data_IF_422200374399
#
_entry.id   IF_422200374399
#
_cell.length_a   1.000
_cell.length_b   1.000
_cell.length_c   1.000
_cell.angle_alpha   90.00
_cell.angle_beta   90.00
_cell.angle_gamma   90.00
#
_symmetry.space_group_name_H-M   'P 1'
#
loop_
_entity.id
_entity.type
_entity.pdbx_description
1 polymer ?
#
# COMPACT_ATOMS: atom_id res chain seq x y z
N UNK A 1 -1.74 20.83 21.80
CA UNK A 1 -0.11 20.95 21.15
C UNK A 1 -0.65 21.30 19.90
N UNK A 2 -0.28 22.24 18.90
CA UNK A 2 -0.48 22.75 17.69
C UNK A 2 0.93 22.05 16.99
N UNK A 3 0.26 20.36 16.54
CA UNK A 3 1.28 19.67 15.19
C UNK A 3 1.91 20.86 14.18
N UNK A 4 3.53 20.74 14.38
CA UNK A 4 4.45 21.63 13.61
C UNK A 4 3.41 21.51 12.08
N UNK A 5 3.02 22.22 11.28
CA UNK A 5 2.86 22.15 9.89
C UNK A 5 3.96 21.45 9.19
N UNK A 6 3.92 20.01 8.48
CA UNK A 6 4.21 19.39 7.67
C UNK A 6 4.90 20.38 6.85
N UNK A 7 6.16 20.26 6.74
CA UNK A 7 6.98 21.02 5.16
C UNK A 7 6.67 20.65 4.01
N UNK A 8 6.09 19.97 4.11
CA UNK A 8 5.52 19.10 2.73
C UNK A 8 4.74 19.85 1.90
N UNK A 9 5.03 19.77 0.74
CA UNK A 9 3.93 20.72 -0.78
C UNK A 9 2.99 20.17 -0.78
N UNK A 10 1.91 20.83 -1.12
CA UNK A 10 0.82 20.62 -1.57
C UNK A 10 -0.60 19.68 -0.41
N UNK A 11 -1.20 18.74 -0.91
CA UNK A 11 -2.21 17.97 -0.26
C UNK A 11 -1.44 17.25 0.95
N UNK A 12 0.23 17.14 0.56
CA UNK A 12 0.74 16.54 1.54
C UNK A 12 1.36 17.10 3.19
N UNK A 13 0.54 18.54 2.90
CA UNK A 13 0.42 19.58 4.48
C UNK A 13 -0.24 19.08 5.36
N UNK A 14 -1.43 18.67 5.15
CA UNK A 14 -2.54 18.15 5.95
C UNK A 14 -2.97 16.90 6.31
N UNK A 15 -3.73 16.58 7.53
CA UNK A 15 -4.25 15.19 7.62
C UNK A 15 -5.53 15.30 6.57
N UNK A 16 -5.80 13.96 6.01
CA UNK A 16 -7.05 13.30 5.00
C UNK A 16 -7.80 12.58 5.72
N UNK A 17 -8.46 13.04 6.08
CA UNK A 17 -10.06 13.02 6.44
C UNK A 17 -10.70 12.13 5.00
N UNK A 18 -10.39 10.81 4.69
CA UNK A 18 -10.84 9.97 3.64
C UNK A 18 -12.23 10.42 4.26
N UNK A 19 -12.45 9.91 5.18
CA UNK A 19 -14.38 9.96 5.59
C UNK A 19 -15.55 11.66 5.16
N UNK A 20 -14.54 12.35 4.75
CA UNK A 20 -14.77 13.72 4.77
C UNK A 20 -15.13 14.15 2.79
N UNK A 21 -14.13 13.62 2.38
CA UNK A 21 -14.34 13.60 0.99
C UNK A 21 -15.71 13.09 0.47
N UNK A 22 -15.85 13.99 -0.77
CA UNK A 22 -16.72 13.37 -1.97
C UNK A 22 -15.89 12.35 -2.84
N UNK A 23 -16.80 11.70 -3.20
CA UNK A 23 -15.79 10.46 -4.62
C UNK A 23 -14.78 11.89 -5.31
N UNK A 24 -15.05 12.86 -5.63
CA UNK A 24 -14.21 13.51 -7.09
C UNK A 24 -13.08 13.88 -6.20
N UNK A 25 -13.31 14.13 -4.54
CA UNK A 25 -11.77 14.61 -3.67
C UNK A 25 -11.09 13.52 -3.57
N UNK A 26 -11.77 12.28 -3.24
CA UNK A 26 -10.92 10.97 -2.81
C UNK A 26 -10.53 10.58 -4.50
N UNK A 27 -10.73 10.13 -5.25
CA UNK A 27 -10.06 10.11 -6.75
C UNK A 27 -8.79 11.25 -6.98
N UNK A 28 -9.11 12.48 -7.08
CA UNK A 28 -7.60 13.58 -7.21
C UNK A 28 -6.57 13.16 -6.17
N UNK A 29 -7.30 13.07 -4.78
CA UNK A 29 -6.32 12.27 -3.38
C UNK A 29 -5.61 10.89 -4.38
N UNK A 30 -6.35 10.17 -4.67
CA UNK A 30 -5.71 9.05 -4.72
C UNK A 30 -4.53 9.28 -5.66
N UNK A 31 -4.76 9.75 -6.70
CA UNK A 31 -3.70 9.93 -7.99
C UNK A 31 -2.80 10.71 -7.50
N UNK A 32 -2.76 11.71 -6.31
CA UNK A 32 -1.60 12.37 -5.67
C UNK A 32 -0.51 11.41 -5.42
N UNK A 33 -1.10 10.19 -4.53
CA UNK A 33 -0.50 9.29 -3.47
C UNK A 33 0.84 8.61 -4.37
N UNK A 34 2.22 8.96 -4.30
CA UNK A 34 3.05 7.98 -4.98
C UNK A 34 3.37 6.32 -5.00
N UNK A 35 2.17 5.64 -4.20
CA UNK A 35 2.55 4.18 -3.51
C UNK A 35 1.19 3.92 -5.23
N UNK A 36 0.00 4.49 -5.02
CA UNK A 36 -1.41 4.28 -5.68
C UNK A 36 -0.40 4.52 -7.47
N UNK A 37 0.44 5.14 -7.67
CA UNK A 37 0.89 5.56 -9.26
C UNK A 37 1.96 4.62 -9.44
N UNK A 38 2.73 3.99 -8.32
CA UNK A 38 3.59 3.14 -8.72
C UNK A 38 2.95 1.83 -8.79
N UNK A 39 1.65 1.81 -8.63
CA UNK A 39 1.36 0.59 -8.30
C UNK A 39 0.39 0.36 -9.96
N UNK A 40 -0.50 1.54 -10.43
CA UNK A 40 -0.91 1.56 -11.26
C UNK A 40 0.46 1.34 -12.61
N UNK A 41 1.34 1.89 -12.36
CA UNK A 41 2.70 1.67 -13.15
C UNK A 41 3.22 0.20 -13.31
N UNK A 42 2.97 -0.10 -12.71
CA UNK A 42 3.63 -1.43 -12.61
C UNK A 42 2.22 -2.55 -13.18
N UNK A 43 1.40 -2.54 -12.79
CA UNK A 43 -0.09 -2.67 -13.62
C UNK A 43 0.20 -2.99 -14.85
N UNK A 44 0.21 -1.46 -15.37
CA UNK A 44 0.74 -1.27 -17.08
C UNK A 44 1.56 -2.33 -17.63
N UNK A 45 3.06 -2.19 -16.73
CA UNK A 45 4.09 -2.92 -17.12
C UNK A 45 3.49 -4.38 -17.42
N UNK A 46 3.17 -5.08 -16.02
CA UNK A 46 2.53 -6.37 -16.26
C UNK A 46 1.73 -6.81 -17.10
N UNK A 47 0.70 -5.89 -17.46
CA UNK A 47 -0.21 -5.93 -19.00
C UNK A 47 0.43 -6.02 -19.92
N UNK A 48 1.53 -4.97 -19.78
CA UNK A 48 2.33 -4.91 -21.62
C UNK A 48 2.91 -6.32 -21.65
N UNK A 49 3.69 -6.58 -20.67
CA UNK A 49 4.50 -8.28 -20.80
C UNK A 49 2.95 -8.83 -21.29
N UNK A 50 2.34 -9.37 -20.49
CA UNK A 50 1.60 -10.22 -20.98
C UNK A 50 0.99 -10.01 -22.47
N UNK A 51 0.28 -9.33 -22.68
CA UNK A 51 0.22 -8.67 -24.41
C UNK A 51 1.06 -9.09 -25.35
N UNK A 52 2.50 -8.88 -24.48
CA UNK A 52 3.63 -9.09 -26.14
C UNK A 52 3.51 -10.77 -25.46
N UNK A 53 3.67 -11.19 -24.78
CA UNK A 53 3.98 -12.92 -24.45
C UNK A 53 3.00 -13.63 -23.59
N UNK A 54 1.17 -14.06 -24.82
CA UNK A 54 0.13 -14.04 -23.78
C UNK A 54 0.21 -15.58 -23.91
N UNK A 55 0.18 -15.65 -22.10
CA UNK A 55 -0.20 -16.91 -21.65
C UNK A 55 -1.71 -17.73 -21.89
N UNK A 56 -2.06 -18.66 -22.01
CA UNK A 56 -2.77 -19.72 -22.03
C UNK A 56 -4.21 -19.12 -20.91
N UNK A 57 -5.70 -19.10 -21.36
CA UNK A 57 -6.68 -18.54 -20.33
C UNK A 57 -6.71 -19.49 -18.93
N UNK A 58 -6.59 -20.69 -19.24
CA UNK A 58 -6.66 -21.71 -18.02
C UNK A 58 -5.56 -21.19 -16.75
N UNK A 59 -4.23 -21.74 -17.39
CA UNK A 59 -2.98 -21.02 -16.16
C UNK A 59 -3.07 -19.57 -15.64
N UNK A 60 -3.64 -18.45 -17.00
CA UNK A 60 -3.86 -17.20 -15.93
C UNK A 60 -5.09 -17.19 -15.23
N UNK A 61 -6.07 -17.60 -15.08
CA UNK A 61 -7.45 -17.73 -14.12
C UNK A 61 -6.39 -18.45 -13.52
N UNK A 62 -6.19 -19.47 -13.39
CA UNK A 62 -5.80 -20.17 -11.72
C UNK A 62 -4.69 -19.44 -11.03
N UNK A 63 -3.89 -18.74 -11.70
CA UNK A 63 -2.57 -18.15 -11.30
C UNK A 63 -3.49 -16.71 -10.75
N UNK A 64 -4.45 -15.92 -11.03
CA UNK A 64 -5.69 -15.14 -10.56
C UNK A 64 -6.16 -15.57 -9.40
N UNK A 65 -6.82 -16.49 -9.46
CA UNK A 65 -7.77 -17.21 -8.41
C UNK A 65 -6.39 -17.46 -7.02
N UNK A 66 -5.24 -18.09 -7.21
CA UNK A 66 -4.30 -18.06 -6.39
C UNK A 66 -4.03 -16.93 -5.83
N UNK A 67 -3.43 -16.12 -6.55
CA UNK A 67 -3.79 -14.43 -5.89
C UNK A 67 -4.42 -14.32 -4.94
N UNK A 68 -5.99 -14.75 -5.21
CA UNK A 68 -6.96 -14.14 -4.34
C UNK A 68 -7.14 -14.68 -3.07
N UNK A 69 -6.85 -15.97 -2.96
CA UNK A 69 -6.23 -17.06 -2.24
C UNK A 69 -4.85 -16.42 -1.06
N UNK A 70 -4.07 -16.62 -1.52
CA UNK A 70 -2.40 -16.17 -1.25
C UNK A 70 -2.29 -14.74 -0.59
N UNK A 71 -3.13 -13.74 -1.37
CA UNK A 71 -3.15 -12.18 -0.81
C UNK A 71 -3.54 -12.26 0.66
N UNK A 72 -4.83 -12.58 1.16
CA UNK A 72 -5.26 -12.41 2.21
C UNK A 72 -4.32 -13.37 3.13
N UNK A 73 -3.87 -14.49 3.02
CA UNK A 73 -3.21 -15.63 3.81
C UNK A 73 -1.88 -14.86 4.14
N UNK A 74 -0.73 -13.63 3.12
CA UNK A 74 0.12 -13.75 3.38
C UNK A 74 -0.18 -12.01 4.11
N UNK A 75 -1.25 -11.64 3.66
CA UNK A 75 -1.20 -10.46 4.69
C UNK A 75 -1.61 -10.27 6.33
N UNK A 76 -2.86 -11.54 6.22
CA UNK A 76 -2.68 -12.12 8.11
C UNK A 76 -1.44 -12.19 8.57
N UNK A 77 -0.13 -13.32 7.38
CA UNK A 77 0.87 -13.61 8.25
C UNK A 77 1.46 -12.16 8.44
N UNK A 78 1.66 -11.32 8.07
CA UNK A 78 2.34 -10.45 7.96
C UNK A 78 2.58 -9.04 9.19
N UNK A 79 0.92 -9.17 8.90
CA UNK A 79 0.04 -8.22 9.96
C UNK A 79 0.50 -8.90 11.18
N UNK A 80 -0.10 -10.02 11.08
CA UNK A 80 -0.28 -10.83 12.72
C UNK A 80 1.05 -11.01 13.48
N UNK A 81 2.29 -11.55 12.61
CA UNK A 81 3.41 -12.31 13.46
C UNK A 81 4.48 -11.46 12.60
N UNK A 82 4.73 -10.68 12.00
CA UNK A 82 5.39 -9.77 11.74
C UNK A 82 5.50 -8.06 12.14
N UNK A 83 4.57 -7.54 11.75
CA UNK A 83 4.23 -6.13 11.93
C UNK A 83 3.49 -6.19 13.68
N UNK A 84 2.58 -6.92 14.24
CA UNK A 84 2.50 -6.68 15.43
C UNK A 84 3.07 -7.59 16.09
N UNK A 85 4.63 -8.61 15.52
CA UNK A 85 5.68 -9.05 16.52
C UNK A 85 6.39 -8.30 17.34
N UNK A 86 7.13 -8.66 18.76
CA UNK A 86 7.49 -7.73 19.72
C UNK A 86 9.12 -7.62 19.13
N UNK A 87 9.39 -7.76 18.07
CA UNK A 87 10.89 -8.17 17.71
C UNK A 87 11.57 -7.08 16.68
N UNK A 88 10.35 -6.20 15.88
CA UNK A 88 11.08 -5.12 14.88
C UNK A 88 11.27 -4.07 15.47
N UNK A 89 10.46 -3.53 16.61
CA UNK A 89 10.42 -2.37 17.17
C UNK A 89 11.60 -2.53 18.33
N UNK A 90 12.43 -3.12 18.51
CA UNK A 90 13.52 -3.98 19.49
C UNK A 90 14.73 -3.81 19.05
N UNK A 91 14.44 -4.07 17.88
CA UNK A 91 15.75 -3.81 17.14
C UNK A 91 16.59 -2.16 16.42
N UNK A 92 17.32 -1.68 17.03
CA UNK A 92 17.60 -0.35 17.00
C UNK A 92 17.54 -0.16 14.72
N UNK A 93 17.97 -1.13 14.03
CA UNK A 93 17.64 -0.61 12.86
C UNK A 93 16.73 -0.84 12.19
N UNK A 94 15.76 -1.60 12.60
CA UNK A 94 14.04 -1.83 12.05
C UNK A 94 13.16 -0.91 12.79
N UNK A 95 13.18 -0.57 13.65
CA UNK A 95 12.08 0.47 15.01
C UNK A 95 11.73 1.76 13.71
N UNK A 96 12.79 2.34 13.17
CA UNK A 96 12.38 3.56 12.63
C UNK A 96 11.57 3.32 11.26
N UNK A 97 11.32 1.73 10.46
CA UNK A 97 10.98 0.97 9.35
C UNK A 97 9.26 0.50 10.08
N UNK A 98 9.43 -0.55 11.09
CA UNK A 98 8.30 -0.49 11.71
C UNK A 98 7.39 0.63 12.22
N UNK A 99 8.16 1.69 12.86
CA UNK A 99 7.36 2.61 13.32
C UNK A 99 6.29 3.32 11.96
N UNK A 100 7.28 3.43 10.66
CA UNK A 100 6.71 3.97 9.29
C UNK A 100 5.68 3.12 8.75
N UNK A 101 5.76 2.12 8.77
CA UNK A 101 4.68 1.06 8.08
C UNK A 101 4.04 -0.21 8.71
N UNK A 102 3.81 0.29 10.02
CA UNK A 102 2.51 -0.30 11.33
C UNK A 102 2.38 0.56 12.50
N UNK A 103 2.94 1.55 13.09
CA UNK A 103 2.93 1.94 14.28
C UNK A 103 2.35 3.26 14.21
N UNK A 104 2.73 3.86 12.74
CA UNK A 104 2.16 5.16 12.65
C UNK A 104 0.42 4.92 12.16
N UNK A 105 0.56 3.98 11.22
CA UNK A 105 -1.14 3.57 10.81
C UNK A 105 -2.22 3.24 12.32
N UNK A 106 -1.71 2.35 13.15
CA UNK A 106 -2.43 2.08 14.54
C UNK A 106 -2.42 3.79 15.95
N UNK A 107 -1.54 4.87 15.63
CA UNK A 107 -1.96 5.95 16.29
C UNK A 107 -3.15 6.59 15.82
#
# INVERSE_FOLDING_TARGET
MRVAASARPGIWSQSHYLDKMTLKELVVAYFQYPAIIAYLALSLVCFAIFAWNPAPLVPSLASAAVAVVLYPLAWYVLHRWVLHGRWLFKHKALASVWKRIHYDHHQ
#
